data_IF_633316087798
#
_entry.id   IF_633316087798
#
_cell.length_a   1.000
_cell.length_b   1.000
_cell.length_c   1.000
_cell.angle_alpha   90.00
_cell.angle_beta   90.00
_cell.angle_gamma   90.00
#
_symmetry.space_group_name_H-M   'P 1'
#
loop_
_entity.id
_entity.type
_entity.pdbx_description
1 polymer ?
#
# COMPACT_ATOMS: atom_id res chain seq x y z
N UNK A 1 -11.79 -12.39 17.63
CA UNK A 1 -10.64 -13.22 15.83
C UNK A 1 -10.03 -12.12 16.12
N UNK A 2 -8.29 -12.52 15.96
CA UNK A 2 -7.22 -11.31 15.35
C UNK A 2 -7.23 -10.92 13.94
N UNK A 3 -7.15 -9.60 14.02
CA UNK A 3 -7.15 -8.60 12.51
C UNK A 3 -6.23 -9.47 11.96
N UNK A 4 -6.24 -9.40 10.82
CA UNK A 4 -5.15 -10.24 9.75
C UNK A 4 -5.27 -9.06 8.18
N UNK A 5 -4.50 -8.42 7.94
CA UNK A 5 -4.67 -7.45 6.66
C UNK A 5 -5.03 -8.11 5.67
N UNK A 6 -5.35 -9.33 5.00
CA UNK A 6 -5.41 -10.26 3.88
C UNK A 6 -7.28 -9.85 4.29
N UNK A 7 -7.65 -9.73 5.13
CA UNK A 7 -9.13 -8.88 5.31
C UNK A 7 -10.05 -7.80 5.03
N UNK A 8 -9.13 -6.75 4.58
CA UNK A 8 -9.18 -5.46 4.16
C UNK A 8 -9.04 -5.56 2.20
N UNK A 9 -10.71 -5.00 1.97
CA UNK A 9 -11.14 -5.03 0.79
C UNK A 9 -10.02 -4.27 0.06
N UNK A 10 -9.69 -5.03 -1.11
CA UNK A 10 -8.33 -4.17 -1.91
C UNK A 10 -9.02 -4.05 -3.18
N UNK A 11 -8.94 -2.26 -3.36
CA UNK A 11 -9.57 -1.19 -4.65
C UNK A 11 -8.72 -1.94 -5.72
N UNK A 12 -6.89 -2.07 -5.63
CA UNK A 12 -6.12 -2.45 -6.36
C UNK A 12 -4.98 -2.75 -5.78
N UNK A 13 -4.22 -3.87 -6.98
CA UNK A 13 -3.53 -4.88 -6.57
C UNK A 13 -2.67 -4.43 -7.94
N UNK A 14 -1.31 -3.68 -7.15
CA UNK A 14 -0.07 -3.30 -7.71
C UNK A 14 1.18 -4.51 -8.18
N UNK A 15 1.89 -5.14 -8.89
CA UNK A 15 2.78 -6.18 -9.05
C UNK A 15 4.27 -5.27 -9.07
N UNK A 16 5.13 -5.33 -8.16
CA UNK A 16 6.10 -4.45 -8.65
C UNK A 16 7.33 -5.48 -8.88
N UNK A 17 8.02 -4.98 -10.05
CA UNK A 17 9.24 -6.11 -10.46
C UNK A 17 10.67 -5.48 -9.94
N UNK A 18 10.96 -3.68 -9.87
CA UNK A 18 11.78 -3.14 -9.29
C UNK A 18 11.13 -1.88 -9.02
N UNK A 19 12.06 -1.04 -8.32
CA UNK A 19 12.43 0.14 -7.98
C UNK A 19 11.24 1.06 -8.49
N UNK A 20 11.74 1.25 -9.75
CA UNK A 20 10.95 2.29 -10.29
C UNK A 20 9.39 1.96 -10.59
N UNK A 21 8.83 0.64 -10.59
CA UNK A 21 7.45 -0.06 -10.61
C UNK A 21 7.32 0.49 -9.45
N UNK A 22 7.51 0.56 -8.05
CA UNK A 22 7.28 1.41 -7.04
C UNK A 22 7.01 2.50 -6.96
N UNK A 23 8.13 3.52 -7.60
CA UNK A 23 7.89 5.09 -7.81
C UNK A 23 6.50 4.94 -8.51
N UNK A 24 6.55 4.51 -9.86
CA UNK A 24 4.99 5.10 -10.64
C UNK A 24 3.68 4.49 -9.65
N UNK A 25 3.50 3.61 -8.71
CA UNK A 25 2.59 3.12 -8.45
C UNK A 25 2.42 3.56 -7.06
N UNK A 26 3.30 4.35 -5.86
CA UNK A 26 3.20 5.50 -5.65
C UNK A 26 2.26 6.45 -5.99
N UNK A 27 2.89 7.18 -7.19
CA UNK A 27 1.99 8.16 -7.84
C UNK A 27 0.80 8.21 -8.22
N UNK A 28 0.41 6.74 -8.68
CA UNK A 28 -0.97 6.64 -9.37
C UNK A 28 -2.06 6.22 -7.95
N UNK A 29 -1.48 5.73 -6.40
CA UNK A 29 -2.29 5.33 -5.33
C UNK A 29 -2.59 7.06 -4.84
N UNK A 30 -1.71 7.61 -4.81
CA UNK A 30 -2.04 9.42 -4.57
C UNK A 30 -3.10 9.81 -5.07
N UNK A 31 -2.93 9.91 -6.47
CA UNK A 31 -3.70 10.43 -7.63
C UNK A 31 -4.85 9.41 -7.59
N UNK A 32 -5.06 8.36 -7.16
CA UNK A 32 -6.41 8.20 -7.26
C UNK A 32 -7.18 7.93 -5.74
N UNK A 33 -6.61 8.75 -5.02
CA UNK A 33 -6.80 8.99 -3.45
C UNK A 33 -7.00 7.38 -2.48
N UNK A 34 -6.61 8.15 -1.07
CA UNK A 34 -7.14 7.03 -0.15
C UNK A 34 -8.53 7.43 0.37
N UNK A 35 -8.66 8.59 0.92
CA UNK A 35 -10.18 8.37 1.56
C UNK A 35 -11.54 8.10 1.13
N UNK A 36 -11.43 8.42 -0.22
CA UNK A 36 -12.74 7.98 -1.37
C UNK A 36 -12.62 6.52 -1.70
N UNK A 37 -12.14 5.95 -1.17
CA UNK A 37 -12.05 4.86 -1.75
C UNK A 37 -12.68 3.52 -0.76
N UNK A 38 -13.65 2.71 -1.37
CA UNK A 38 -14.17 1.55 -0.40
C UNK A 38 -12.83 -0.18 0.19
N UNK A 39 -11.85 0.57 0.10
CA UNK A 39 -10.84 -0.63 0.76
C UNK A 39 -8.88 -0.23 0.62
N UNK A 40 -8.18 -0.70 0.86
CA UNK A 40 -6.72 -0.53 0.39
C UNK A 40 -5.99 -0.33 -0.63
N UNK A 41 -5.17 -0.08 -1.04
CA UNK A 41 -4.50 -0.72 -2.09
C UNK A 41 -3.29 -1.66 -1.84
N UNK A 42 -2.84 -2.44 -2.65
CA UNK A 42 -2.01 -3.73 -2.20
C UNK A 42 -0.86 -3.81 -3.03
N UNK A 43 0.17 -3.93 -2.73
CA UNK A 43 1.46 -4.08 -3.85
C UNK A 43 2.14 -5.47 -3.35
N UNK A 44 2.21 -6.25 -4.17
CA UNK A 44 3.00 -7.14 -4.51
C UNK A 44 4.38 -7.16 -4.70
N UNK A 45 5.12 -7.69 -3.74
CA UNK A 45 6.60 -7.61 -3.78
C UNK A 45 7.69 -8.63 -4.14
N UNK A 46 8.78 -9.45 -4.89
CA UNK A 46 8.95 -10.51 -4.95
C UNK A 46 9.77 -10.44 -3.21
N UNK A 47 9.52 -12.36 -3.10
CA UNK A 47 10.63 -11.94 -2.20
C UNK A 47 11.81 -12.76 -2.38
N UNK A 48 12.54 -11.23 -2.94
CA UNK A 48 14.20 -11.03 -3.04
C UNK A 48 14.22 -10.04 -2.01
N UNK A 49 14.41 -10.60 -0.61
CA UNK A 49 14.93 -9.78 0.72
C UNK A 49 14.90 -8.49 0.83
N UNK A 50 15.91 -7.79 0.03
CA UNK A 50 16.61 -6.63 -0.40
C UNK A 50 15.94 -5.70 -1.44
N UNK A 51 15.33 -6.41 -2.15
CA UNK A 51 14.42 -5.65 -3.40
C UNK A 51 12.98 -5.36 -2.87
N UNK A 52 12.42 -6.25 -1.88
CA UNK A 52 11.23 -6.58 -1.22
C UNK A 52 11.22 -5.08 -0.20
N UNK A 53 12.70 -4.59 0.54
CA UNK A 53 12.68 -3.41 1.49
C UNK A 53 12.67 -2.37 1.12
N UNK A 54 13.80 -2.48 -0.07
CA UNK A 54 13.52 -1.06 -1.20
C UNK A 54 12.25 -0.62 -1.75
N UNK A 55 11.58 -1.59 -2.25
CA UNK A 55 9.79 -1.46 -2.86
C UNK A 55 9.52 -0.83 -1.89
N UNK A 56 8.82 -1.26 -0.26
CA UNK A 56 8.15 -1.04 0.81
C UNK A 56 8.58 0.53 0.58
N UNK A 57 9.89 0.26 1.14
CA UNK A 57 10.54 1.71 1.46
C UNK A 57 10.11 3.28 0.64
N UNK A 58 10.35 2.72 -0.81
CA UNK A 58 9.72 3.62 -1.87
C UNK A 58 8.47 4.05 -1.56
N UNK A 59 7.26 3.07 -1.85
CA UNK A 59 6.11 3.31 -1.70
C UNK A 59 5.49 3.62 -0.75
N UNK A 60 6.54 3.63 0.54
CA UNK A 60 5.71 4.14 1.81
C UNK A 60 6.39 5.88 1.81
N UNK A 61 7.61 6.21 1.63
CA UNK A 61 8.44 7.36 1.16
C UNK A 61 7.68 8.19 0.03
N UNK A 62 7.57 7.68 -0.85
CA UNK A 62 6.74 8.67 -2.32
C UNK A 62 5.93 8.96 -1.92
N UNK A 63 4.79 7.92 -1.46
CA UNK A 63 3.19 8.47 -0.92
C UNK A 63 3.43 9.48 0.23
N UNK A 64 4.34 9.15 1.03
CA UNK A 64 3.95 10.27 2.11
C UNK A 64 4.64 11.61 1.47
N UNK A 65 5.53 11.55 0.46
CA UNK A 65 6.05 13.09 0.07
C UNK A 65 4.89 13.74 -1.07
N UNK A 66 4.14 12.54 -1.98
CA UNK A 66 3.40 13.75 -2.69
C UNK A 66 2.43 13.58 -2.03
N UNK A 67 1.60 13.05 -1.22
CA UNK A 67 0.44 13.40 -0.58
C UNK A 67 0.34 14.90 0.26
N UNK A 68 1.86 15.09 0.94
CA UNK A 68 2.37 16.35 1.46
C UNK A 68 2.20 17.53 0.26
N UNK A 69 2.71 16.51 -0.75
CA UNK A 69 2.49 18.07 -2.17
C UNK A 69 1.43 18.51 -2.19
N UNK A 70 0.55 17.55 -2.43
CA UNK A 70 -0.75 17.48 -2.57
C UNK A 70 -1.85 18.15 -1.47
N UNK A 71 -1.56 18.74 -0.32
CA UNK A 71 -2.04 19.00 0.87
C UNK A 71 -3.23 17.81 1.44
N UNK A 72 -3.22 16.23 0.96
CA UNK A 72 -4.07 15.36 1.00
C UNK A 72 -3.63 14.84 2.89
N UNK A 73 -4.50 14.00 3.23
CA UNK A 73 -4.01 13.38 4.84
C UNK A 73 -3.04 12.66 4.39
N UNK A 74 -1.61 12.20 5.30
CA UNK A 74 -0.86 11.59 5.21
C UNK A 74 -1.25 10.89 6.23
N UNK A 75 -1.93 10.81 6.88
CA UNK A 75 -2.10 9.35 7.88
C UNK A 75 -2.68 8.10 7.45
N UNK A 76 -1.91 7.57 6.90
CA UNK A 76 -1.91 6.08 6.14
C UNK A 76 -1.86 4.73 6.96
N UNK A 77 -2.07 4.00 7.15
CA UNK A 77 -2.04 2.29 7.84
C UNK A 77 -1.57 1.89 6.77
N UNK A 78 -0.64 0.87 7.04
CA UNK A 78 -0.37 -0.23 6.75
C UNK A 78 0.29 -1.81 7.22
N UNK A 79 0.35 -2.57 5.98
CA UNK A 79 1.18 -3.97 7.02
C UNK A 79 1.33 -4.59 6.30
N UNK A 80 2.38 -5.63 6.53
CA UNK A 80 3.53 -6.21 5.46
C UNK A 80 2.86 -7.58 6.09
N UNK A 81 2.98 -8.33 5.00
CA UNK A 81 3.04 -10.02 4.99
C UNK A 81 3.87 -11.09 4.06
N UNK A 82 3.28 -11.98 4.50
CA UNK A 82 3.79 -13.16 3.51
C UNK A 82 2.37 -13.72 2.77
N UNK A 83 2.41 -13.37 1.62
CA UNK A 83 1.58 -12.94 0.46
C UNK A 83 1.23 -14.90 -0.32
N UNK A 84 2.11 -15.19 -0.96
CA UNK A 84 1.84 -16.35 -1.67
C UNK A 84 3.68 -17.01 -1.47
N UNK A 85 3.98 -18.13 -2.15
CA UNK A 85 5.52 -18.25 -2.32
C UNK A 85 6.42 -17.82 -2.63
N UNK A 86 5.80 -16.87 -4.10
CA UNK A 86 6.83 -15.84 -4.60
C UNK A 86 6.80 -14.53 -4.34
N UNK A 87 5.63 -14.01 -3.50
CA UNK A 87 5.67 -12.62 -2.85
C UNK A 87 5.40 -12.37 -1.35
N UNK A 88 5.98 -10.93 -1.23
CA UNK A 88 5.07 -10.43 0.21
C UNK A 88 4.25 -9.86 -0.07
N UNK A 89 3.24 -8.76 0.31
CA UNK A 89 2.50 -8.10 0.27
C UNK A 89 2.96 -6.83 1.29
N UNK A 90 2.43 -5.61 1.14
CA UNK A 90 2.16 -4.40 1.43
C UNK A 90 0.31 -3.91 1.23
N UNK A 91 0.12 -3.72 1.93
CA UNK A 91 -1.52 -3.21 2.26
C UNK A 91 -1.24 -1.54 2.93
N UNK A 92 -1.82 -0.87 2.13
CA UNK A 92 -2.10 0.62 2.36
C UNK A 92 -3.06 1.50 2.12
N UNK A 93 -4.01 1.46 3.33
CA UNK A 93 -5.34 2.13 3.68
C UNK A 93 -5.19 3.62 4.32
N UNK A 94 -6.49 4.24 4.27
CA UNK A 94 -6.97 5.33 5.20
C UNK A 94 -7.65 5.08 6.49
N UNK A 95 -7.20 5.30 7.64
CA UNK A 95 -7.42 4.98 8.76
C UNK A 95 -9.40 5.59 8.56
N UNK A 96 -9.85 6.34 8.02
CA UNK A 96 -11.42 6.57 8.08
C UNK A 96 -11.56 5.25 6.79
N UNK A 97 -11.36 4.84 6.40
CA UNK A 97 -11.58 4.04 5.08
C UNK A 97 -11.91 2.35 6.19
N UNK A 98 -10.94 2.24 6.38
CA UNK A 98 -10.57 1.48 7.68
C UNK A 98 -11.96 1.40 8.59
N UNK A 99 -11.90 2.11 9.48
CA UNK A 99 -12.74 2.44 10.42
C UNK A 99 -14.50 2.59 9.78
N UNK A 100 -14.90 2.71 8.55
CA UNK A 100 -15.88 3.11 7.98
C UNK A 100 -15.98 0.89 7.20
N UNK A 101 -14.92 0.66 7.49
CA UNK A 101 -15.18 -0.92 7.15
C UNK A 101 -15.44 -1.54 8.59
N UNK A 102 -15.10 -1.29 9.81
CA UNK A 102 -15.13 -2.17 10.74
C UNK A 102 -14.31 -2.96 11.21
N UNK A 103 -12.72 -2.52 10.47
CA UNK A 103 -11.54 -3.21 10.65
C UNK A 103 -10.15 -2.89 11.53
#
# INVERSE_FOLDING_TARGET
>A
MEFHPSQIPIVKTFVAKNERDASNFASEMVRLGFENQKGGYKVLMPKQKDLAKRIGFIVTTEINYMLRQAKQERNLRYWTYHHDAENYAIILISPRVLDDLNL
#
